data_IF_315234395414
#
_entry.id   IF_315234395414
#
_cell.length_a   1.000
_cell.length_b   1.000
_cell.length_c   1.000
_cell.angle_alpha   90.00
_cell.angle_beta   90.00
_cell.angle_gamma   90.00
#
_symmetry.space_group_name_H-M   'P 1'
#
loop_
_entity.id
_entity.type
_entity.pdbx_description
1 polymer ?
2 non-polymer ?
3 water ?
#
# COMPACT_ATOMS: atom_id res chain seq x y z
N UNK A 1 -8.79 10.57 -15.35
CA UNK A 1 -9.67 10.68 -14.14
C UNK A 1 -9.40 9.52 -13.18
N UNK A 2 -9.36 9.81 -11.89
CA UNK A 2 -9.12 8.78 -10.90
C UNK A 2 -10.38 8.52 -10.09
N UNK A 3 -10.87 7.29 -10.18
CA UNK A 3 -11.97 6.80 -9.38
C UNK A 3 -11.52 5.50 -8.72
N UNK A 4 -11.41 5.49 -7.40
CA UNK A 4 -11.10 4.26 -6.69
C UNK A 4 -12.38 3.67 -6.11
N UNK A 5 -12.42 2.35 -6.06
CA UNK A 5 -13.55 1.59 -5.57
C UNK A 5 -13.09 0.90 -4.30
N UNK A 6 -13.58 1.33 -3.14
CA UNK A 6 -13.14 0.72 -1.89
C UNK A 6 -13.96 -0.53 -1.55
N UNK A 7 -13.37 -1.40 -0.74
CA UNK A 7 -13.97 -2.66 -0.38
C UNK A 7 -15.28 -2.50 0.43
N UNK A 8 -16.28 -3.27 0.07
CA UNK A 8 -17.51 -3.36 0.86
C UNK A 8 -17.34 -4.43 1.92
N UNK A 9 -17.78 -4.15 3.14
CA UNK A 9 -17.79 -5.17 4.20
C UNK A 9 -16.44 -5.47 4.85
N UNK A 10 -15.50 -4.53 4.80
CA UNK A 10 -14.18 -4.75 5.39
C UNK A 10 -14.30 -4.93 6.91
N UNK A 11 -13.67 -5.98 7.44
CA UNK A 11 -13.49 -6.15 8.90
C UNK A 11 -12.02 -5.90 9.23
N UNK A 12 -11.72 -4.72 9.76
CA UNK A 12 -10.34 -4.31 9.89
C UNK A 12 -9.54 -5.15 10.88
N UNK A 13 -10.17 -5.75 11.88
CA UNK A 13 -9.40 -6.53 12.85
C UNK A 13 -8.73 -7.73 12.18
N UNK A 14 -9.32 -8.23 11.10
CA UNK A 14 -8.80 -9.42 10.40
C UNK A 14 -7.58 -9.20 9.48
N UNK A 15 -7.18 -7.95 9.25
CA UNK A 15 -5.95 -7.66 8.51
C UNK A 15 -4.71 -7.66 9.37
N UNK A 16 -4.87 -7.87 10.69
CA UNK A 16 -3.71 -7.84 11.58
C UNK A 16 -2.59 -8.78 11.18
N UNK A 17 -1.36 -8.32 11.38
CA UNK A 17 -0.19 -9.17 11.38
C UNK A 17 0.72 -8.85 10.22
N UNK A 18 1.48 -9.87 9.81
CA UNK A 18 2.58 -9.69 8.89
C UNK A 18 2.12 -9.73 7.44
N UNK A 19 2.70 -8.84 6.64
CA UNK A 19 2.41 -8.75 5.21
C UNK A 19 3.70 -8.41 4.48
N UNK A 20 3.72 -8.65 3.17
CA UNK A 20 4.85 -8.34 2.32
C UNK A 20 4.35 -7.60 1.08
N UNK A 21 5.09 -6.58 0.65
CA UNK A 21 4.71 -5.80 -0.55
C UNK A 21 5.18 -6.55 -1.81
N UNK A 22 4.25 -7.21 -2.48
CA UNK A 22 4.55 -8.01 -3.70
C UNK A 22 4.69 -7.16 -4.99
N UNK A 23 3.83 -6.15 -5.13
CA UNK A 23 3.81 -5.31 -6.32
C UNK A 23 3.31 -3.92 -5.94
N UNK A 24 3.70 -2.94 -6.73
CA UNK A 24 3.25 -1.57 -6.52
C UNK A 24 3.14 -0.82 -7.82
N UNK A 25 2.26 0.17 -7.84
CA UNK A 25 2.03 0.93 -9.07
C UNK A 25 1.67 2.34 -8.66
N UNK A 26 1.91 3.31 -9.55
CA UNK A 26 1.59 4.70 -9.21
C UNK A 26 1.19 5.48 -10.44
N UNK A 27 0.47 6.58 -10.21
CA UNK A 27 -0.04 7.40 -11.30
C UNK A 27 1.08 8.20 -11.97
N UNK A 28 2.09 8.56 -11.18
CA UNK A 28 3.16 9.43 -11.61
C UNK A 28 4.49 8.70 -11.44
N UNK A 29 5.25 8.54 -12.53
CA UNK A 29 6.52 7.80 -12.48
C UNK A 29 7.40 8.17 -11.30
N UNK A 30 7.50 9.46 -11.01
CA UNK A 30 8.39 9.94 -9.96
C UNK A 30 8.01 9.46 -8.56
N UNK A 31 6.78 9.02 -8.35
CA UNK A 31 6.37 8.50 -7.03
C UNK A 31 7.11 7.21 -6.63
N UNK A 32 7.49 6.40 -7.63
CA UNK A 32 8.15 5.08 -7.39
C UNK A 32 9.52 4.89 -8.07
N UNK A 33 9.93 5.85 -8.90
CA UNK A 33 11.15 5.72 -9.74
C UNK A 33 12.38 5.95 -8.87
N UNK A 34 13.20 4.91 -8.71
CA UNK A 34 14.40 4.93 -7.84
C UNK A 34 14.07 4.53 -6.40
N UNK A 35 15.04 3.94 -5.71
CA UNK A 35 14.81 3.43 -4.37
C UNK A 35 14.47 4.54 -3.37
N UNK A 36 14.86 5.78 -3.67
CA UNK A 36 14.58 6.91 -2.79
C UNK A 36 13.28 7.66 -3.12
N UNK A 37 12.50 7.14 -4.07
CA UNK A 37 11.25 7.77 -4.44
C UNK A 37 10.31 7.85 -3.21
N UNK A 38 9.47 8.90 -3.14
CA UNK A 38 8.67 9.15 -1.94
C UNK A 38 7.68 8.04 -1.51
N UNK A 39 7.15 7.29 -2.46
CA UNK A 39 6.18 6.25 -2.15
C UNK A 39 6.73 4.83 -2.29
N UNK A 40 8.05 4.69 -2.39
CA UNK A 40 8.68 3.36 -2.35
C UNK A 40 8.75 2.92 -0.89
N UNK A 41 7.64 2.40 -0.38
CA UNK A 41 7.52 1.98 1.00
C UNK A 41 7.10 0.52 1.01
N UNK A 42 7.67 -0.23 1.94
CA UNK A 42 7.50 -1.68 1.96
C UNK A 42 6.80 -2.03 3.26
N UNK A 43 5.58 -2.52 3.16
CA UNK A 43 4.75 -2.81 4.33
C UNK A 43 5.24 -4.07 5.03
N UNK A 44 5.37 -3.98 6.34
CA UNK A 44 5.80 -5.10 7.18
C UNK A 44 4.66 -5.64 8.04
N UNK A 45 3.85 -4.74 8.60
CA UNK A 45 2.80 -5.16 9.53
C UNK A 45 1.64 -4.17 9.53
N UNK A 46 0.43 -4.71 9.64
CA UNK A 46 -0.77 -3.94 9.82
C UNK A 46 -1.23 -4.27 11.26
N UNK A 47 -1.49 -3.23 12.05
CA UNK A 47 -1.86 -3.39 13.45
C UNK A 47 -3.12 -2.56 13.75
N UNK A 48 -4.29 -3.16 13.54
CA UNK A 48 -5.52 -2.49 13.89
C UNK A 48 -5.64 -2.30 15.39
N UNK A 49 -6.38 -1.27 15.80
CA UNK A 49 -6.50 -0.92 17.21
C UNK A 49 -7.92 -1.19 17.66
N UNK A 50 -8.15 -1.22 18.99
CA UNK A 50 -9.53 -1.46 19.45
C UNK A 50 -10.53 -0.39 19.03
N UNK A 51 -10.05 0.81 18.77
CA UNK A 51 -10.88 1.90 18.28
C UNK A 51 -11.32 1.72 16.82
N UNK A 52 -10.70 0.79 16.10
CA UNK A 52 -10.92 0.66 14.66
C UNK A 52 -9.98 1.53 13.84
N UNK A 53 -8.95 2.08 14.47
CA UNK A 53 -7.89 2.78 13.74
C UNK A 53 -6.82 1.76 13.32
N UNK A 54 -5.79 2.21 12.61
CA UNK A 54 -4.87 1.28 11.97
C UNK A 54 -3.48 1.84 12.03
N UNK A 55 -2.55 1.08 12.60
CA UNK A 55 -1.13 1.42 12.52
C UNK A 55 -0.50 0.60 11.39
N UNK A 56 0.30 1.26 10.58
CA UNK A 56 0.97 0.62 9.44
C UNK A 56 2.48 0.74 9.70
N UNK A 57 3.14 -0.40 9.83
CA UNK A 57 4.59 -0.47 10.01
C UNK A 57 5.23 -0.77 8.66
N UNK A 58 6.12 0.12 8.22
CA UNK A 58 6.80 -0.07 6.93
C UNK A 58 8.28 0.31 6.98
N UNK A 59 8.99 -0.13 5.94
CA UNK A 59 10.40 0.20 5.74
C UNK A 59 10.50 1.11 4.55
N UNK A 60 11.43 2.04 4.62
CA UNK A 60 11.65 3.01 3.56
C UNK A 60 13.14 3.36 3.54
N UNK A 61 13.65 3.66 2.36
CA UNK A 61 15.04 4.13 2.20
C UNK A 61 15.07 5.63 2.51
N UNK A 62 15.79 6.01 3.58
CA UNK A 62 15.94 7.43 3.96
C UNK A 62 17.42 7.72 4.23
N UNK A 63 17.96 8.71 3.53
CA UNK A 63 19.37 9.11 3.66
C UNK A 63 20.33 7.92 3.60
N UNK A 64 20.24 7.14 2.52
CA UNK A 64 21.14 6.02 2.28
C UNK A 64 21.01 4.79 3.18
N UNK A 65 19.95 4.72 3.99
CA UNK A 65 19.79 3.64 4.98
C UNK A 65 18.34 3.13 5.04
N UNK A 66 18.14 1.83 5.26
CA UNK A 66 16.79 1.25 5.36
C UNK A 66 16.17 1.53 6.74
N UNK A 67 15.26 2.50 6.79
CA UNK A 67 14.65 3.00 8.03
C UNK A 67 13.24 2.43 8.28
N UNK A 68 12.89 2.29 9.55
CA UNK A 68 11.56 1.87 9.97
C UNK A 68 10.68 3.11 10.06
N UNK A 69 9.41 2.99 9.69
CA UNK A 69 8.47 4.09 9.80
C UNK A 69 7.12 3.52 10.24
N UNK A 70 6.37 4.31 11.00
CA UNK A 70 5.04 3.95 11.48
C UNK A 70 4.07 5.05 11.05
N UNK A 71 3.01 4.66 10.34
CA UNK A 71 1.97 5.59 9.90
C UNK A 71 0.71 5.25 10.68
N UNK A 72 0.13 6.25 11.32
CA UNK A 72 -1.10 6.08 12.08
C UNK A 72 -2.26 6.51 11.19
N UNK A 73 -3.25 5.65 11.01
CA UNK A 73 -4.39 5.92 10.13
C UNK A 73 -5.67 5.92 10.96
N UNK A 74 -6.47 6.97 10.79
CA UNK A 74 -7.68 7.15 11.56
C UNK A 74 -8.88 6.72 10.76
N UNK A 75 -9.78 6.00 11.41
CA UNK A 75 -10.99 5.54 10.74
C UNK A 75 -11.91 6.68 10.35
N UNK A 76 -12.73 6.45 9.34
CA UNK A 76 -13.70 7.44 8.85
C UNK A 76 -15.07 6.76 8.83
N UNK A 77 -16.09 7.47 8.36
CA UNK A 77 -17.41 6.84 8.20
C UNK A 77 -17.47 5.66 7.22
N UNK A 78 -16.54 5.59 6.27
CA UNK A 78 -16.47 4.45 5.36
C UNK A 78 -15.42 3.47 5.89
N UNK A 79 -15.80 2.20 6.14
CA UNK A 79 -14.87 1.30 6.82
C UNK A 79 -13.55 1.07 6.09
N UNK A 80 -13.55 1.21 4.77
CA UNK A 80 -12.35 0.96 3.97
C UNK A 80 -11.47 2.19 3.65
N UNK A 81 -11.83 3.35 4.18
CA UNK A 81 -11.09 4.60 3.98
C UNK A 81 -10.61 5.11 5.33
N UNK A 82 -9.32 5.42 5.39
CA UNK A 82 -8.67 5.94 6.59
C UNK A 82 -7.97 7.23 6.27
N UNK A 83 -7.94 8.13 7.24
CA UNK A 83 -7.23 9.38 7.14
C UNK A 83 -5.81 9.26 7.67
N UNK A 84 -4.83 9.76 6.91
CA UNK A 84 -3.43 9.83 7.35
C UNK A 84 -2.85 11.23 7.09
N UNK A 85 -1.66 11.47 7.63
CA UNK A 85 -0.89 12.68 7.33
C UNK A 85 0.58 12.28 7.26
N UNK A 86 0.94 11.63 6.16
CA UNK A 86 2.29 11.07 6.00
C UNK A 86 2.58 10.87 4.53
N UNK A 87 3.85 10.99 4.14
CA UNK A 87 4.26 10.77 2.75
C UNK A 87 3.57 11.71 1.76
N UNK A 88 3.15 12.89 2.26
CA UNK A 88 2.37 13.85 1.48
C UNK A 88 1.02 13.30 0.98
N UNK A 89 0.52 12.28 1.67
CA UNK A 89 -0.75 11.65 1.36
C UNK A 89 -1.72 11.96 2.50
N UNK A 90 -3.00 11.88 2.21
CA UNK A 90 -4.01 12.07 3.24
C UNK A 90 -5.04 10.96 3.40
N UNK A 91 -4.99 9.92 2.55
CA UNK A 91 -5.93 8.82 2.63
C UNK A 91 -5.21 7.48 2.38
N UNK A 92 -5.63 6.46 3.12
CA UNK A 92 -5.32 5.06 2.82
C UNK A 92 -6.64 4.38 2.50
N UNK A 93 -6.67 3.62 1.41
CA UNK A 93 -7.91 3.04 0.87
C UNK A 93 -7.70 1.54 0.74
N UNK A 94 -8.59 0.73 1.30
CA UNK A 94 -8.52 -0.70 1.12
C UNK A 94 -9.46 -1.08 -0.02
N UNK A 95 -8.90 -1.65 -1.09
CA UNK A 95 -9.68 -2.01 -2.28
C UNK A 95 -10.30 -3.40 -2.18
N UNK A 96 -9.53 -4.36 -1.70
CA UNK A 96 -9.96 -5.76 -1.61
C UNK A 96 -9.05 -6.54 -0.67
N UNK A 97 -9.60 -7.55 0.00
CA UNK A 97 -8.80 -8.48 0.74
C UNK A 97 -9.61 -9.75 0.98
N UNK A 98 -8.90 -10.85 1.13
CA UNK A 98 -9.48 -12.10 1.64
C UNK A 98 -8.89 -12.45 3.02
N UNK A 99 -8.15 -11.50 3.60
CA UNK A 99 -7.54 -11.63 4.94
C UNK A 99 -6.43 -12.66 5.08
N UNK A 100 -6.59 -13.84 4.46
CA UNK A 100 -5.66 -14.94 4.66
C UNK A 100 -4.52 -15.00 3.65
N UNK A 101 -4.66 -14.33 2.50
CA UNK A 101 -3.65 -14.42 1.43
C UNK A 101 -3.18 -13.09 0.80
N UNK A 102 -4.12 -12.22 0.46
CA UNK A 102 -3.77 -10.95 -0.20
C UNK A 102 -4.60 -9.79 0.35
N UNK A 103 -4.07 -8.58 0.15
CA UNK A 103 -4.76 -7.32 0.46
C UNK A 103 -4.26 -6.27 -0.52
N UNK A 104 -5.20 -5.58 -1.14
CA UNK A 104 -4.87 -4.51 -2.09
C UNK A 104 -5.21 -3.19 -1.44
N UNK A 105 -4.28 -2.26 -1.45
CA UNK A 105 -4.59 -0.94 -0.94
C UNK A 105 -3.94 0.14 -1.75
N UNK A 106 -4.51 1.33 -1.60
CA UNK A 106 -3.96 2.57 -2.18
C UNK A 106 -3.72 3.65 -1.10
N UNK A 107 -2.79 4.53 -1.43
CA UNK A 107 -2.65 5.84 -0.80
C UNK A 107 -2.79 6.96 -1.81
N UNK A 108 -3.34 8.05 -1.34
CA UNK A 108 -3.51 9.20 -2.18
C UNK A 108 -3.64 10.47 -1.38
N UNK A 109 -3.45 11.56 -2.10
CA UNK A 109 -3.79 12.89 -1.60
C UNK A 109 -5.02 13.36 -2.37
N UNK A 110 -6.15 13.41 -1.67
CA UNK A 110 -7.47 13.66 -2.33
C UNK A 110 -7.55 15.02 -3.04
N UNK A 111 -6.74 15.96 -2.60
CA UNK A 111 -6.63 17.28 -3.25
C UNK A 111 -5.96 17.21 -4.64
N UNK A 112 -5.06 16.24 -4.80
CA UNK A 112 -4.22 16.03 -6.04
C UNK A 112 -3.99 14.55 -6.41
N UNK A 113 -5.05 13.83 -6.78
CA UNK A 113 -4.97 12.37 -6.93
C UNK A 113 -3.96 11.93 -8.00
N UNK A 114 -4.01 12.58 -9.16
CA UNK A 114 -3.09 12.26 -10.30
C UNK A 114 -1.61 12.33 -9.96
N UNK A 115 -1.29 13.23 -9.05
CA UNK A 115 0.08 13.45 -8.58
C UNK A 115 0.51 12.59 -7.39
N UNK A 116 -0.40 11.76 -6.91
CA UNK A 116 -0.20 11.13 -5.58
C UNK A 116 -0.65 9.68 -5.41
N UNK A 117 -1.35 9.16 -6.40
CA UNK A 117 -1.95 7.84 -6.31
C UNK A 117 -0.90 6.72 -6.42
N UNK A 118 -0.75 5.99 -5.32
CA UNK A 118 0.10 4.78 -5.27
C UNK A 118 -0.67 3.61 -4.67
N UNK A 119 -0.61 2.48 -5.38
CA UNK A 119 -1.31 1.24 -4.97
C UNK A 119 -0.36 0.04 -4.82
N UNK A 120 -0.68 -0.82 -3.86
CA UNK A 120 0.12 -2.02 -3.58
C UNK A 120 -0.72 -3.29 -3.50
N UNK A 121 -0.04 -4.39 -3.79
CA UNK A 121 -0.57 -5.73 -3.59
C UNK A 121 0.26 -6.34 -2.47
N UNK A 122 -0.38 -6.59 -1.34
CA UNK A 122 0.26 -7.23 -0.20
C UNK A 122 -0.10 -8.71 -0.14
N UNK A 123 0.83 -9.51 0.33
CA UNK A 123 0.59 -10.93 0.56
C UNK A 123 1.10 -11.35 1.93
N UNK A 124 0.54 -12.45 2.43
CA UNK A 124 0.85 -12.97 3.77
C UNK A 124 2.17 -13.72 3.87
N UNK A 125 2.59 -14.35 2.78
CA UNK A 125 3.85 -15.10 2.74
C UNK A 125 4.76 -14.54 1.66
N UNK A 126 6.08 -14.66 1.84
CA UNK A 126 7.01 -14.04 0.91
C UNK A 126 7.20 -14.85 -0.38
N UNK A 127 6.10 -15.09 -1.08
CA UNK A 127 6.07 -15.81 -2.35
C UNK A 127 5.25 -15.02 -3.38
N UNK A 128 5.46 -15.30 -4.66
CA UNK A 128 4.64 -14.68 -5.71
C UNK A 128 3.29 -15.36 -5.76
N UNK A 129 2.21 -14.60 -5.59
CA UNK A 129 0.85 -15.12 -5.71
C UNK A 129 0.23 -14.55 -6.98
N UNK A 130 0.23 -15.35 -8.05
CA UNK A 130 -0.30 -14.89 -9.34
C UNK A 130 -1.76 -14.60 -9.34
N UNK A 131 -2.52 -15.30 -8.52
CA UNK A 131 -3.94 -14.98 -8.40
C UNK A 131 -4.13 -13.57 -7.80
N UNK A 132 -3.31 -13.22 -6.82
CA UNK A 132 -3.39 -11.90 -6.17
C UNK A 132 -2.99 -10.80 -7.15
N UNK A 133 -1.91 -11.03 -7.89
CA UNK A 133 -1.50 -10.10 -8.95
C UNK A 133 -2.55 -9.88 -10.03
N UNK A 134 -3.29 -10.93 -10.38
CA UNK A 134 -4.36 -10.79 -11.36
C UNK A 134 -5.48 -9.90 -10.82
N UNK A 135 -5.82 -10.06 -9.54
CA UNK A 135 -6.77 -9.16 -8.87
C UNK A 135 -6.26 -7.71 -8.82
N UNK A 136 -4.97 -7.54 -8.54
CA UNK A 136 -4.31 -6.24 -8.51
C UNK A 136 -4.41 -5.60 -9.89
N UNK A 137 -4.06 -6.35 -10.93
CA UNK A 137 -4.05 -5.78 -12.28
C UNK A 137 -5.46 -5.42 -12.74
N UNK A 138 -6.45 -6.25 -12.39
CA UNK A 138 -7.85 -5.93 -12.69
C UNK A 138 -8.32 -4.66 -11.97
N UNK A 139 -7.92 -4.46 -10.72
CA UNK A 139 -8.17 -3.17 -10.07
C UNK A 139 -7.49 -1.99 -10.79
N UNK A 140 -6.24 -2.19 -11.20
CA UNK A 140 -5.46 -1.15 -11.86
C UNK A 140 -5.97 -0.81 -13.26
N UNK A 141 -6.60 -1.77 -13.93
CA UNK A 141 -7.07 -1.61 -15.32
C UNK A 141 -7.83 -0.29 -15.59
N UNK A 142 -8.61 0.17 -14.62
CA UNK A 142 -9.37 1.41 -14.79
C UNK A 142 -8.68 2.66 -14.22
N UNK A 143 -7.42 2.55 -13.80
CA UNK A 143 -6.71 3.68 -13.21
C UNK A 143 -5.56 4.08 -14.14
N UNK A 144 -5.21 5.37 -14.15
CA UNK A 144 -4.15 5.89 -15.02
C UNK A 144 -2.73 5.70 -14.46
N UNK A 145 -2.30 4.45 -14.34
CA UNK A 145 -1.01 4.16 -13.73
C UNK A 145 0.10 4.25 -14.80
N UNK A 146 1.24 4.84 -14.45
CA UNK A 146 2.37 4.98 -15.39
C UNK A 146 3.67 4.29 -14.97
N UNK A 147 3.69 3.67 -13.79
CA UNK A 147 4.85 2.88 -13.31
C UNK A 147 4.27 1.69 -12.53
N UNK A 148 4.80 0.49 -12.79
CA UNK A 148 4.43 -0.71 -12.07
C UNK A 148 5.71 -1.53 -11.79
N UNK A 149 5.83 -2.05 -10.56
CA UNK A 149 6.96 -2.86 -10.09
C UNK A 149 6.41 -4.13 -9.46
N UNK A 150 7.09 -5.25 -9.72
CA UNK A 150 6.71 -6.50 -9.10
C UNK A 150 7.98 -7.18 -8.61
N UNK A 151 7.92 -7.71 -7.39
CA UNK A 151 9.10 -8.16 -6.69
C UNK A 151 9.15 -9.69 -6.59
N UNK A 152 10.33 -10.25 -6.39
CA UNK A 152 10.48 -11.72 -6.36
C UNK A 152 10.73 -12.16 -4.91
N UNK A 153 10.68 -13.48 -4.63
CA UNK A 153 10.82 -13.97 -3.24
C UNK A 153 12.07 -13.51 -2.49
N UNK A 154 13.21 -13.43 -3.16
CA UNK A 154 14.44 -12.95 -2.55
C UNK A 154 14.36 -11.49 -2.13
N UNK A 155 13.74 -10.67 -2.98
CA UNK A 155 13.53 -9.28 -2.66
C UNK A 155 12.49 -9.16 -1.54
N UNK A 156 11.47 -10.03 -1.52
CA UNK A 156 10.44 -9.96 -0.47
C UNK A 156 10.98 -10.15 0.95
N UNK A 157 12.02 -10.96 1.10
CA UNK A 157 12.59 -11.19 2.44
C UNK A 157 13.91 -10.45 2.66
N UNK A 158 14.21 -9.49 1.79
CA UNK A 158 15.38 -8.64 1.96
C UNK A 158 15.05 -7.39 2.76
N UNK A 159 16.06 -6.56 2.98
CA UNK A 159 15.90 -5.28 3.65
C UNK A 159 15.61 -4.26 2.56
N UNK A 160 14.46 -3.59 2.69
CA UNK A 160 14.01 -2.62 1.70
C UNK A 160 14.03 -3.20 0.28
N UNK A 161 13.64 -4.48 0.17
CA UNK A 161 13.48 -5.19 -1.10
C UNK A 161 14.72 -5.33 -2.00
N UNK A 162 15.92 -5.15 -1.45
CA UNK A 162 17.13 -5.39 -2.23
C UNK A 162 17.72 -6.73 -1.81
X LIG B 1 6.26 12.32 6.66
X LIG B 1 5.99 11.19 5.75
X LIG B 1 6.29 11.80 8.05
X LIG B 1 5.21 13.35 6.53
X LIG B 1 7.58 12.89 6.32
X LIG C 1 -0.29 -18.82 -7.60
X LIG C 1 -0.47 -20.07 -8.39
X LIG C 1 -0.28 -19.14 -6.16
X LIG C 1 -1.43 -17.94 -7.91
X LIG C 1 1.02 -18.21 -7.95
X LIG D 1 -15.27 11.25 8.09
X LIG D 1 -14.28 10.90 9.13
X LIG D 1 -16.09 10.08 7.72
X LIG D 1 -14.55 11.73 6.89
X LIG D 1 -16.16 12.33 8.61
X LIG E 1 -19.73 -1.37 4.33
X LIG E 1 -20.85 -2.33 4.48
X LIG E 1 -18.48 -2.04 4.72
X LIG E 1 -19.64 -0.96 2.91
X LIG E 1 -19.99 -0.19 5.18
#
# INVERSE_FOLDING_TARGET
IIVTQTMKGLDIQKVAGTWYSLAMAASDISLLDAQSAPLRVYVEELKPTPEGNLEILLQKWENGECAQKKIIAEKTKIPAVFKIDALNENKVLVLDTDYKKYLLFCMENSAEPEQSLACQCLVRTPEVDNEALEKFDKALKALPMHIRLAFNPTQLEGQCHV
SO4 S O1 O2 O3 O4
SO4 S O1 O2 O3 O4
SO4 S O1 O2 O3 O4
SO4 S O1 O2 O3 O4
#
